data_IF_346858472749
#
_entry.id   IF_346858472749
#
_cell.length_a   1.000
_cell.length_b   1.000
_cell.length_c   1.000
_cell.angle_alpha   90.00
_cell.angle_beta   90.00
_cell.angle_gamma   90.00
#
_symmetry.space_group_name_H-M   'P 1'
#
loop_
_entity.id
_entity.type
_entity.pdbx_description
1 polymer ?
#
# COMPACT_ATOMS: atom_id res chain seq x y z
N UNK A 1 -1.36 33.20 -7.82
CA UNK A 1 -1.48 32.22 -7.42
C UNK A 1 -1.30 30.96 -8.35
N UNK A 2 0.18 30.64 -8.63
CA UNK A 2 0.90 29.93 -9.36
C UNK A 2 1.67 28.83 -8.18
N UNK A 3 1.66 27.40 -8.41
CA UNK A 3 2.81 26.73 -7.89
C UNK A 3 3.22 26.73 -8.93
N UNK A 4 4.47 26.94 -8.91
CA UNK A 4 5.09 26.20 -9.87
C UNK A 4 5.44 24.99 -9.16
N UNK A 5 5.54 23.64 -10.66
CA UNK A 5 5.78 22.28 -11.04
C UNK A 5 7.38 22.08 -11.43
N UNK A 6 8.28 23.11 -11.08
CA UNK A 6 9.80 23.06 -11.65
C UNK A 6 10.28 22.15 -10.36
N UNK A 7 10.21 20.70 -10.91
CA UNK A 7 11.34 20.20 -10.44
C UNK A 7 11.20 18.44 -10.66
N UNK A 8 12.19 17.59 -11.06
CA UNK A 8 11.88 16.28 -11.26
C UNK A 8 11.75 16.05 -9.76
N UNK A 9 10.80 15.08 -9.30
CA UNK A 9 10.51 14.80 -7.94
C UNK A 9 10.39 13.01 -8.29
N UNK A 10 11.42 12.95 -7.28
CA UNK A 10 10.84 11.26 -7.47
C UNK A 10 10.38 10.75 -6.36
N UNK A 11 9.40 9.49 -6.06
CA UNK A 11 9.11 9.54 -4.89
C UNK A 11 10.00 8.65 -4.31
N UNK A 12 10.21 8.39 -2.93
CA UNK A 12 10.73 7.73 -2.11
C UNK A 12 9.99 6.43 -2.15
N UNK A 13 10.33 5.04 -2.61
CA UNK A 13 9.76 3.90 -2.51
C UNK A 13 10.06 3.07 -1.28
N UNK A 14 9.66 3.10 -0.45
CA UNK A 14 9.71 2.33 1.23
C UNK A 14 8.72 0.55 0.78
N UNK A 15 9.69 0.10 1.85
CA UNK A 15 9.42 -1.17 1.83
C UNK A 15 8.86 -1.40 3.15
N UNK A 16 8.00 -2.33 3.27
CA UNK A 16 6.93 -2.88 4.75
C UNK A 16 8.04 -3.58 5.26
N UNK A 17 7.75 -3.35 6.92
CA UNK A 17 8.30 -4.25 7.39
C UNK A 17 7.66 -5.69 7.43
N UNK A 18 8.76 -6.52 7.72
CA UNK A 18 8.01 -7.76 7.78
C UNK A 18 7.36 -8.61 9.10
N UNK A 19 6.60 -9.12 8.96
CA UNK A 19 5.50 -9.23 9.59
C UNK A 19 4.52 -8.49 10.18
N UNK A 20 4.75 -7.21 9.26
CA UNK A 20 3.79 -6.03 9.89
C UNK A 20 1.71 -6.82 9.35
N UNK A 21 0.87 -6.24 10.47
CA UNK A 21 -0.54 -6.48 9.95
C UNK A 21 -1.37 -5.32 9.61
N UNK A 22 -0.34 -4.13 10.40
CA UNK A 22 -0.93 -2.62 10.05
C UNK A 22 0.45 -1.58 9.49
N UNK A 23 0.57 -1.63 8.25
CA UNK A 23 1.87 -1.08 7.71
C UNK A 23 1.67 0.49 7.75
N UNK A 24 2.71 1.22 8.19
CA UNK A 24 2.50 2.86 8.45
C UNK A 24 2.90 3.18 6.97
N UNK A 25 1.90 4.12 6.70
CA UNK A 25 1.88 4.97 5.10
C UNK A 25 2.60 6.13 5.44
N UNK A 26 3.07 6.39 6.74
CA UNK A 26 3.71 7.78 7.09
C UNK A 26 4.90 8.06 6.05
N UNK A 27 4.76 9.16 5.51
CA UNK A 27 6.54 9.78 5.28
C UNK A 27 6.15 8.81 3.27
N UNK A 28 5.63 8.62 2.99
CA UNK A 28 5.29 8.31 1.46
C UNK A 28 4.39 8.05 0.62
N UNK A 29 4.17 7.97 -0.89
CA UNK A 29 3.14 7.57 -1.24
C UNK A 29 3.33 6.06 -1.90
N UNK A 30 4.51 5.51 -2.18
CA UNK A 30 5.14 4.51 -2.98
C UNK A 30 6.11 3.42 -2.07
N UNK A 31 4.80 2.08 -1.79
CA UNK A 31 5.15 1.13 -0.71
C UNK A 31 5.63 -0.12 -1.27
N UNK A 32 6.55 -0.97 -1.21
CA UNK A 32 6.77 -2.31 -1.09
C UNK A 32 5.83 -3.36 -0.41
N UNK A 33 5.52 -4.45 -0.44
CA UNK A 33 5.38 -5.39 0.46
C UNK A 33 6.47 -6.10 0.64
N UNK A 34 6.33 -6.66 2.31
CA UNK A 34 7.36 -6.98 3.10
C UNK A 34 8.32 -8.30 1.90
N UNK A 35 9.46 -8.81 2.48
CA UNK A 35 10.13 -9.58 1.87
C UNK A 35 10.54 -10.60 2.52
N UNK A 36 10.51 -10.59 3.69
CA UNK A 36 10.97 -11.79 4.27
C UNK A 36 10.48 -12.26 5.60
N UNK A 37 8.62 -11.65 5.22
CA UNK A 37 7.67 -12.57 6.12
C UNK A 37 8.55 -14.05 7.16
N UNK A 38 7.75 -14.62 8.05
CA UNK A 38 7.95 -15.95 8.58
C UNK A 38 6.97 -16.81 7.91
N UNK A 39 5.86 -16.30 7.81
CA UNK A 39 4.89 -17.00 7.11
C UNK A 39 3.93 -16.09 6.29
N UNK A 40 3.23 -16.41 5.95
CA UNK A 40 1.96 -15.62 4.96
C UNK A 40 1.46 -14.71 6.00
N UNK A 41 1.21 -13.34 5.56
CA UNK A 41 0.52 -12.78 6.43
C UNK A 41 -0.55 -11.68 5.64
N UNK A 42 -1.51 -10.78 6.76
CA UNK A 42 -2.65 -10.48 5.86
C UNK A 42 -2.87 -9.30 6.66
N UNK A 43 -2.81 -8.32 5.57
CA UNK A 43 -2.84 -6.69 6.15
C UNK A 43 -4.59 -6.66 5.96
N UNK A 44 -4.79 -5.97 7.06
CA UNK A 44 -6.49 -5.83 7.38
C UNK A 44 -6.36 -4.17 7.80
N UNK A 45 -5.40 -3.29 7.89
CA UNK A 45 -5.49 -1.37 8.07
C UNK A 45 -3.89 -0.91 7.49
N UNK A 46 -4.41 0.15 6.85
CA UNK A 46 -2.64 1.01 6.93
C UNK A 46 -3.07 2.15 8.13
N UNK A 47 -2.23 2.09 8.82
CA UNK A 47 -1.58 3.08 10.26
C UNK A 47 -1.48 4.27 9.34
N UNK A 48 -1.63 5.66 10.34
CA UNK A 48 -1.16 6.98 9.71
C UNK A 48 -1.36 7.37 8.74
N UNK A 49 -2.02 7.23 8.01
CA UNK A 49 -3.35 8.11 6.77
C UNK A 49 -3.75 8.50 7.06
N UNK A 50 -3.69 9.90 6.02
CA UNK A 50 -4.21 11.25 5.92
C UNK A 50 -5.12 11.11 4.90
N UNK A 51 -6.31 11.43 5.44
CA UNK A 51 -7.25 12.20 4.36
C UNK A 51 -7.38 12.56 2.66
N UNK A 52 -7.63 12.14 1.71
CA UNK A 52 -7.02 12.12 0.31
C UNK A 52 -5.82 11.80 -0.06
N UNK A 53 -5.14 11.03 0.55
CA UNK A 53 -3.78 10.40 0.51
C UNK A 53 -3.71 9.33 -0.32
N UNK A 54 -3.37 9.64 -1.62
CA UNK A 54 -2.83 8.30 -2.85
C UNK A 54 -1.33 7.03 -2.02
N UNK A 55 -1.98 5.99 -2.05
CA UNK A 55 -0.57 4.91 -2.00
C UNK A 55 -0.68 4.41 -3.06
N UNK A 56 0.71 4.07 -3.78
CA UNK A 56 0.86 2.94 -4.56
C UNK A 56 1.65 2.16 -3.64
N UNK A 57 1.29 0.56 -3.91
CA UNK A 57 1.66 -0.69 -3.57
C UNK A 57 1.88 -1.71 -4.02
N UNK A 58 3.04 -2.00 -4.38
CA UNK A 58 4.25 -2.63 -5.59
C UNK A 58 4.42 -3.95 -4.72
N UNK A 59 3.83 -5.29 -5.69
CA UNK A 59 4.23 -6.53 -5.51
C UNK A 59 6.00 -6.40 -5.14
N UNK A 60 6.57 -7.21 -4.02
CA UNK A 60 7.88 -7.62 -3.87
C UNK A 60 8.33 -8.89 -4.40
N UNK A 61 6.66 -9.88 -4.22
CA UNK A 61 6.87 -11.51 -4.98
C UNK A 61 8.03 -12.23 -3.91
N UNK A 62 7.26 -12.29 -2.55
CA UNK A 62 8.14 -12.87 -1.75
C UNK A 62 7.84 -14.15 -1.68
N UNK A 63 8.30 -15.07 -1.01
CA UNK A 63 8.09 -16.86 -0.83
C UNK A 63 6.49 -16.66 -0.54
N UNK A 64 6.84 -15.64 1.18
CA UNK A 64 5.78 -15.62 1.85
C UNK A 64 4.71 -14.53 1.72
N UNK A 65 3.62 -14.30 1.09
CA UNK A 65 3.05 -13.58 0.48
C UNK A 65 2.06 -12.48 1.32
N UNK A 66 2.06 -11.75 1.26
CA UNK A 66 1.27 -10.37 1.67
C UNK A 66 -0.26 -10.56 1.03
N UNK A 67 -0.96 -10.57 1.90
CA UNK A 67 -2.41 -10.50 1.26
C UNK A 67 -3.14 -9.31 2.16
N UNK A 68 -3.59 -8.13 1.27
CA UNK A 68 -4.49 -7.09 1.60
C UNK A 68 -6.07 -7.61 1.75
N UNK A 69 -6.54 -7.98 2.94
CA UNK A 69 -7.87 -8.39 2.71
C UNK A 69 -8.82 -7.10 2.67
N UNK A 70 -9.67 -7.73 1.89
CA UNK A 70 -11.07 -6.98 1.46
C UNK A 70 -12.41 -7.25 2.89
N UNK A 71 -12.57 -5.88 3.24
CA UNK A 71 -13.49 -5.93 4.60
C UNK A 71 -12.68 -5.01 5.26
N UNK A 72 -13.86 -4.61 6.15
CA UNK A 72 -13.40 -3.51 7.24
C UNK A 72 -12.89 -2.22 6.60
N UNK A 73 -11.90 -1.62 7.00
CA UNK A 73 -11.06 -0.24 6.58
C UNK A 73 -10.68 -0.20 5.24
N UNK A 74 -10.61 -1.85 4.59
CA UNK A 74 -10.23 -2.04 3.11
C UNK A 74 -11.14 -2.15 2.42
N UNK A 75 -11.79 -1.25 1.38
CA UNK A 75 -12.51 -1.61 1.07
C UNK A 75 -11.91 -1.51 -0.65
N UNK A 76 -12.13 -2.88 -0.82
CA UNK A 76 -10.98 -3.18 -2.27
C UNK A 76 -12.25 -4.04 -3.04
N UNK A 77 -11.99 -4.45 -4.41
CA UNK A 77 -12.61 -5.55 -5.34
C UNK A 77 -12.53 -6.95 -4.47
N UNK A 78 -11.77 -7.40 -4.07
CA UNK A 78 -11.39 -8.67 -3.40
C UNK A 78 -9.75 -8.85 -2.86
N UNK A 79 -9.73 -9.61 -2.34
CA UNK A 79 -8.54 -10.02 -1.30
C UNK A 79 -6.98 -10.12 -2.64
N UNK A 80 -6.17 -8.71 -2.09
CA UNK A 80 -5.37 -8.65 -3.46
C UNK A 80 -4.17 -9.39 -2.73
N UNK A 81 -3.56 -10.77 -3.37
CA UNK A 81 -2.30 -11.68 -2.97
C UNK A 81 -1.57 -10.94 -3.84
N UNK A 82 0.06 -10.63 -2.97
CA UNK A 82 1.17 -10.92 -3.52
C UNK A 82 1.55 -12.02 -4.72
N UNK A 83 2.35 -11.23 -5.21
CA UNK A 83 2.63 -11.87 -6.40
C UNK A 83 3.18 -10.92 -7.35
N UNK A 84 3.79 -11.91 -8.81
CA UNK A 84 4.59 -11.52 -9.66
C UNK A 84 4.40 -10.15 -10.33
N UNK A 85 4.83 -8.89 -10.84
CA UNK A 85 4.58 -7.65 -11.21
C UNK A 85 2.43 -7.46 -11.07
N UNK A 86 1.97 -7.47 -9.74
CA UNK A 86 1.41 -6.75 -9.10
C UNK A 86 1.63 -5.18 -9.05
N UNK A 87 0.40 -4.77 -8.87
CA UNK A 87 0.34 -3.51 -8.26
C UNK A 87 -1.06 -3.35 -7.62
N UNK A 88 -1.31 -2.60 -6.58
CA UNK A 88 -2.51 -1.84 -5.79
C UNK A 88 -2.29 -0.56 -5.68
N UNK A 89 -3.42 0.12 -6.05
CA UNK A 89 -3.56 1.59 -5.76
C UNK A 89 -5.01 2.01 -4.98
N UNK A 90 -4.38 2.99 -3.77
CA UNK A 90 -5.36 3.46 -2.80
C UNK A 90 -5.65 4.69 -2.53
N UNK A 91 -6.69 4.81 -1.94
CA UNK A 91 -7.05 6.28 -1.59
C UNK A 91 -7.32 6.21 -0.05
N UNK A 92 -6.91 7.23 0.64
CA UNK A 92 -7.85 6.96 2.32
C UNK A 92 -9.11 7.96 1.64
N UNK A 93 -10.51 8.48 2.66
CA UNK A 93 -11.14 9.45 3.48
C UNK A 93 -11.05 9.74 4.32
N UNK A 94 -10.32 9.54 5.12
CA UNK A 94 -10.09 9.94 6.17
C UNK A 94 -10.83 8.50 7.97
N UNK A 95 -11.19 7.49 7.06
CA UNK A 95 -11.48 6.44 7.63
C UNK A 95 -11.24 5.48 7.14
N UNK A 96 -11.30 5.11 6.08
CA UNK A 96 -11.26 3.80 5.05
C UNK A 96 -10.80 4.15 3.69
N UNK A 97 -10.01 3.29 3.12
CA UNK A 97 -9.41 2.74 2.19
C UNK A 97 -9.89 2.63 0.69
N UNK A 98 -10.21 3.08 -0.08
CA UNK A 98 -10.97 2.46 -1.31
C UNK A 98 -9.61 2.00 -2.34
N UNK A 99 -9.67 1.22 -3.11
CA UNK A 99 -9.31 1.16 -4.30
C UNK A 99 -9.96 1.95 -5.48
N UNK A 100 -8.65 2.38 -6.06
CA UNK A 100 -8.09 2.62 -7.37
C UNK A 100 -8.32 2.40 -8.41
N UNK A 101 -7.38 1.22 -8.13
CA UNK A 101 -7.27 0.32 -9.60
C UNK A 101 -5.61 -0.64 -8.98
N UNK A 102 -5.95 -1.52 -9.88
CA UNK A 102 -5.38 -2.83 -9.71
C UNK A 102 -4.40 -3.77 -11.47
N UNK A 103 -3.46 -4.52 -11.02
CA UNK A 103 -3.00 -5.15 -12.09
C UNK A 103 -2.77 -6.90 -11.35
#
# INVERSE_FOLDING_TARGET
>A
MVEQHSGFAYQRIITFDDDDLTPSVAGGCVFKTATGHGAARNITMFDDGVAGQVIYIISSNPANATTIVDGGDLLITANWVDGAEKTLVLIFDGADWYEICRI
#
